data_IF_119098183904
#
_entry.id   IF_119098183904
#
_cell.length_a   1.000
_cell.length_b   1.000
_cell.length_c   1.000
_cell.angle_alpha   90.00
_cell.angle_beta   90.00
_cell.angle_gamma   90.00
#
_symmetry.space_group_name_H-M   'P 1'
#
loop_
_entity.id
_entity.type
_entity.pdbx_description
1 polymer ?
#
# COMPACT_ATOMS: atom_id res chain seq x y z
N UNK A 1 28.87 32.90 19.59
CA UNK A 1 27.63 31.69 19.98
C UNK A 1 26.98 32.21 21.36
N UNK A 2 25.79 33.07 21.55
CA UNK A 2 25.19 33.42 22.36
C UNK A 2 24.51 32.68 23.27
N UNK A 3 25.00 32.04 24.75
CA UNK A 3 24.51 31.62 25.52
C UNK A 3 23.47 31.92 26.15
N UNK A 4 22.10 31.47 25.87
CA UNK A 4 21.03 31.72 26.33
C UNK A 4 20.82 31.12 27.92
N UNK A 5 20.58 31.35 29.49
CA UNK A 5 20.45 31.08 30.55
C UNK A 5 19.16 30.34 30.22
N UNK A 6 18.81 29.32 30.81
CA UNK A 6 17.48 28.60 30.27
C UNK A 6 17.04 28.33 32.17
N UNK A 7 15.98 28.31 32.47
CA UNK A 7 15.63 27.79 33.76
C UNK A 7 14.91 26.30 33.63
N UNK A 8 15.23 25.74 34.55
CA UNK A 8 13.86 24.41 34.74
C UNK A 8 13.10 24.57 35.88
N UNK A 9 11.88 24.90 35.03
CA UNK A 9 10.42 24.85 35.98
C UNK A 9 9.66 23.21 35.67
N UNK A 10 9.43 22.88 37.15
CA UNK A 10 7.99 21.76 37.16
C UNK A 10 7.05 22.11 37.26
N UNK A 11 5.85 21.95 36.55
CA UNK A 11 4.55 22.25 36.58
C UNK A 11 3.40 21.39 36.94
N UNK A 12 2.64 21.95 38.12
CA UNK A 12 1.90 20.51 38.30
C UNK A 12 0.61 20.82 38.38
N UNK A 13 -0.67 20.27 37.86
CA UNK A 13 -1.94 20.94 37.26
C UNK A 13 -2.86 20.02 37.69
N UNK A 14 -4.18 20.16 37.32
CA UNK A 14 -5.39 19.55 37.33
C UNK A 14 -5.13 19.20 36.07
N UNK A 15 -6.14 17.73 35.43
CA UNK A 15 -6.15 17.03 34.21
C UNK A 15 -6.96 18.15 33.19
N UNK A 16 -7.92 18.53 33.95
CA UNK A 16 -8.99 19.56 33.47
C UNK A 16 -7.64 20.67 32.59
N UNK A 17 -7.00 21.54 33.24
CA UNK A 17 -6.33 22.54 32.98
C UNK A 17 -5.29 22.58 31.65
N UNK A 18 -4.49 21.43 31.39
CA UNK A 18 -3.72 20.80 30.99
C UNK A 18 -4.08 21.22 29.40
N UNK A 19 -5.14 21.34 28.87
CA UNK A 19 -4.85 21.75 27.20
C UNK A 19 -4.85 23.33 27.64
N UNK A 20 -5.77 24.01 28.29
CA UNK A 20 -5.35 25.21 28.90
C UNK A 20 -3.48 25.81 28.88
N UNK A 21 -3.16 25.39 29.93
CA UNK A 21 -1.92 25.37 29.96
C UNK A 21 -0.61 25.18 29.21
N UNK A 22 -0.77 23.98 27.94
CA UNK A 22 -0.28 23.95 26.92
C UNK A 22 -0.31 25.10 26.09
N UNK A 23 -1.90 25.32 25.77
CA UNK A 23 -1.91 26.48 24.62
C UNK A 23 -1.21 27.53 25.21
N UNK A 24 -1.29 27.70 26.42
CA UNK A 24 -0.93 29.40 27.38
C UNK A 24 0.94 29.10 26.75
N UNK A 25 1.40 27.76 27.22
CA UNK A 25 2.92 27.40 26.99
C UNK A 25 3.17 27.72 25.38
N UNK A 26 2.56 27.31 24.31
CA UNK A 26 2.72 27.59 23.29
C UNK A 26 2.43 28.67 22.65
N UNK A 27 2.05 29.98 23.19
CA UNK A 27 1.95 31.39 23.02
C UNK A 27 3.03 32.12 23.31
N UNK A 28 3.63 31.59 24.74
CA UNK A 28 4.57 32.23 24.98
C UNK A 28 5.82 32.04 24.12
N UNK A 29 6.21 30.30 23.36
CA UNK A 29 7.12 30.40 22.22
C UNK A 29 8.80 30.40 22.99
N UNK A 30 8.69 30.53 24.01
CA UNK A 30 9.96 30.46 24.74
C UNK A 30 10.38 29.03 25.90
N UNK A 31 9.11 28.18 25.92
CA UNK A 31 9.02 27.22 26.55
C UNK A 31 9.04 26.06 25.78
N UNK A 32 10.41 24.74 26.35
CA UNK A 32 10.68 23.59 26.07
C UNK A 32 9.76 22.85 26.70
N UNK A 33 8.81 21.93 26.06
CA UNK A 33 7.99 21.13 27.52
C UNK A 33 8.73 19.28 27.36
N UNK A 34 9.31 18.99 28.33
CA UNK A 34 9.57 18.06 28.66
C UNK A 34 8.94 17.04 29.65
N UNK A 35 8.45 15.35 29.32
CA UNK A 35 7.92 14.85 30.00
C UNK A 35 8.66 15.04 31.62
N UNK A 36 8.50 15.17 32.70
CA UNK A 36 8.87 15.03 33.82
C UNK A 36 9.75 13.74 34.45
N UNK A 37 10.54 13.31 33.83
CA UNK A 37 11.56 11.81 34.66
C UNK A 37 11.35 11.94 36.48
N UNK A 38 10.62 11.16 36.82
CA UNK A 38 10.47 11.23 38.35
C UNK A 38 11.98 10.88 38.51
N UNK A 39 12.82 11.19 39.16
CA UNK A 39 14.08 10.99 39.47
C UNK A 39 14.09 10.11 40.58
N UNK A 40 14.39 8.89 40.93
CA UNK A 40 13.99 8.40 42.16
C UNK A 40 14.19 8.33 43.54
N UNK A 41 15.46 10.11 43.30
CA UNK A 41 15.76 9.98 44.60
C UNK A 41 15.85 11.00 45.38
N UNK A 42 14.64 11.32 44.79
CA UNK A 42 13.60 12.94 46.16
C UNK A 42 12.29 12.44 46.90
N UNK A 43 11.80 11.07 46.64
CA UNK A 43 10.66 10.08 47.15
C UNK A 43 10.91 9.66 48.47
N UNK A 44 11.30 10.31 49.43
CA UNK A 44 11.65 9.59 50.80
C UNK A 44 10.58 8.46 51.26
N UNK A 45 9.30 8.29 50.55
CA UNK A 45 9.04 7.36 51.56
C UNK A 45 8.59 6.50 50.57
N UNK A 46 8.09 4.92 50.72
CA UNK A 46 7.62 3.40 49.60
C UNK A 46 6.20 4.27 49.08
N UNK A 47 5.34 4.58 49.88
CA UNK A 47 3.93 4.85 49.81
C UNK A 47 4.43 5.76 48.73
N UNK A 48 4.66 6.91 48.80
CA UNK A 48 4.88 8.04 47.71
C UNK A 48 5.26 7.55 46.67
N UNK A 49 5.53 6.58 46.50
CA UNK A 49 6.32 6.24 44.98
C UNK A 49 5.53 5.44 44.46
N UNK A 50 4.44 4.37 45.01
CA UNK A 50 2.90 3.97 44.63
C UNK A 50 2.55 4.65 44.02
N UNK A 51 1.97 5.90 44.89
CA UNK A 51 1.28 7.07 44.93
C UNK A 51 1.57 7.71 42.87
N UNK A 52 2.71 7.99 43.10
CA UNK A 52 3.34 8.52 42.19
C UNK A 52 3.01 7.73 40.64
N UNK A 53 3.71 6.47 40.84
CA UNK A 53 3.56 5.17 40.12
C UNK A 53 2.38 5.07 39.41
N UNK A 54 0.86 5.14 40.21
CA UNK A 54 -0.68 4.97 39.96
C UNK A 54 -1.08 6.13 39.23
N UNK A 55 -0.53 7.41 39.41
CA UNK A 55 -0.98 8.41 38.91
C UNK A 55 -0.62 8.70 37.60
N UNK A 56 0.79 8.35 37.49
CA UNK A 56 1.74 7.90 36.24
C UNK A 56 0.62 7.54 35.16
N UNK A 57 0.16 6.04 35.51
CA UNK A 57 -0.15 4.95 34.76
C UNK A 57 -1.50 5.81 34.51
N UNK A 58 -2.49 6.42 35.45
CA UNK A 58 -3.70 7.19 35.02
C UNK A 58 -3.72 8.20 34.16
N UNK A 59 -2.35 8.70 34.18
CA UNK A 59 -2.70 10.00 33.28
C UNK A 59 -2.07 9.63 31.62
N UNK A 60 -1.11 8.41 32.07
CA UNK A 60 -0.33 7.93 30.66
C UNK A 60 -1.86 7.21 30.21
N UNK A 61 -2.44 6.29 30.52
CA UNK A 61 -3.66 5.96 29.88
C UNK A 61 -5.26 6.61 29.43
N UNK A 62 -4.92 8.11 30.17
CA UNK A 62 -6.32 8.56 29.14
C UNK A 62 -6.01 9.71 28.12
N UNK A 63 -4.84 9.71 27.73
CA UNK A 63 -4.40 10.36 26.34
C UNK A 63 -3.78 9.73 24.85
N UNK A 64 -3.69 8.45 25.61
CA UNK A 64 -3.02 7.40 24.36
C UNK A 64 -3.97 7.40 22.79
N UNK A 65 -5.42 7.86 23.32
CA UNK A 65 -6.07 7.42 21.83
C UNK A 65 -6.29 9.26 21.31
N UNK A 66 -6.19 10.27 22.11
CA UNK A 66 -6.85 11.50 21.37
C UNK A 66 -5.06 11.76 20.44
N UNK A 67 -3.98 11.62 20.90
CA UNK A 67 -2.59 11.60 20.37
C UNK A 67 -2.29 10.54 18.99
N UNK A 68 -3.21 9.34 19.25
CA UNK A 68 -2.98 8.31 17.85
C UNK A 68 -3.91 8.78 16.99
N UNK A 69 -4.88 9.68 17.41
CA UNK A 69 -5.93 10.39 16.38
C UNK A 69 -5.23 11.45 15.36
N UNK A 70 -4.90 11.82 16.24
CA UNK A 70 -3.83 13.04 15.76
C UNK A 70 -2.34 12.89 14.57
N UNK A 71 -1.67 11.20 15.35
CA UNK A 71 -0.93 11.00 14.51
C UNK A 71 -1.15 10.31 13.66
N UNK A 72 -2.94 9.54 13.37
CA UNK A 72 -3.27 9.13 12.02
C UNK A 72 -3.38 10.66 10.90
N UNK A 73 -4.60 11.74 11.80
CA UNK A 73 -4.98 12.54 10.70
C UNK A 73 -3.68 13.08 10.40
N UNK A 74 -2.67 13.45 10.90
CA UNK A 74 -1.44 13.67 9.87
C UNK A 74 -0.75 13.22 9.40
N UNK A 75 -0.96 11.86 9.56
CA UNK A 75 -0.59 10.89 8.03
C UNK A 75 -1.11 11.12 6.98
N UNK A 76 -2.27 11.35 7.46
CA UNK A 76 -3.42 11.33 5.94
C UNK A 76 -3.11 12.36 5.44
N UNK A 77 -3.16 13.65 5.65
CA UNK A 77 -2.90 14.75 5.05
C UNK A 77 -1.27 14.64 4.71
N UNK A 78 -0.19 14.45 5.24
CA UNK A 78 0.65 14.23 4.75
C UNK A 78 1.27 13.43 3.37
N UNK A 79 0.45 12.25 3.61
CA UNK A 79 0.17 11.42 2.06
C UNK A 79 -0.35 11.94 0.89
N UNK A 80 -1.72 12.77 1.25
CA UNK A 80 -2.24 13.88 0.35
C UNK A 80 -1.37 14.64 -0.11
N UNK A 81 -0.55 15.20 0.53
CA UNK A 81 0.18 16.61 0.58
C UNK A 81 1.46 15.66 -0.98
N UNK A 82 1.88 14.43 -0.32
CA UNK A 82 2.78 14.24 -1.20
C UNK A 82 2.39 13.57 -2.67
N UNK A 83 0.68 13.12 -2.71
CA UNK A 83 0.64 12.86 -3.62
C UNK A 83 0.32 14.42 -4.87
N UNK A 84 -0.43 15.65 -4.25
CA UNK A 84 -0.50 16.55 -4.52
C UNK A 84 0.97 17.24 -5.23
N UNK A 85 1.52 16.97 -4.48
CA UNK A 85 3.03 17.53 -5.01
C UNK A 85 3.26 17.05 -6.40
N UNK A 86 3.27 15.09 -6.46
CA UNK A 86 3.34 14.55 -7.57
C UNK A 86 2.53 15.30 -8.49
N UNK A 87 1.56 14.93 -8.41
CA UNK A 87 0.78 15.66 -9.84
C UNK A 87 0.46 16.92 -9.97
N UNK A 88 0.66 17.82 -8.66
CA UNK A 88 0.97 19.40 -9.48
C UNK A 88 1.94 20.44 -8.30
N UNK A 89 3.12 19.66 -9.29
CA UNK A 89 4.66 20.53 -8.55
C UNK A 89 4.42 21.88 -8.39
N UNK A 90 4.03 22.50 -7.42
CA UNK A 90 4.45 23.70 -7.52
C UNK A 90 5.69 24.25 -7.99
N UNK A 91 5.64 25.01 -8.69
CA UNK A 91 7.01 25.98 -9.00
C UNK A 91 7.56 26.37 -7.81
N UNK A 92 8.22 26.28 -6.60
CA UNK A 92 8.35 26.33 -5.33
C UNK A 92 9.82 27.40 -5.57
N UNK A 93 9.99 28.83 -5.14
CA UNK A 93 10.63 29.45 -5.47
C UNK A 93 12.22 28.81 -4.47
N UNK A 94 13.19 28.56 -4.82
CA UNK A 94 14.32 28.04 -3.69
C UNK A 94 14.24 28.25 -2.60
N UNK A 95 14.30 29.70 -2.09
CA UNK A 95 14.06 30.31 -0.82
C UNK A 95 12.71 31.25 -0.54
N UNK A 96 11.37 29.95 -0.60
CA UNK A 96 10.11 30.82 -0.13
C UNK A 96 10.64 30.56 1.71
N UNK A 97 9.66 31.70 2.40
CA UNK A 97 10.30 31.85 3.60
C UNK A 97 8.73 30.88 4.09
N UNK A 98 8.87 30.46 5.61
CA UNK A 98 7.58 29.51 5.97
C UNK A 98 6.76 30.80 5.47
N UNK A 99 5.19 30.74 5.08
CA UNK A 99 4.18 31.65 5.69
C UNK A 99 3.80 31.89 7.47
N UNK A 100 3.39 33.08 7.53
CA UNK A 100 3.36 33.21 8.84
C UNK A 100 2.15 33.30 8.53
N UNK A 101 1.48 32.30 9.60
CA UNK A 101 0.03 32.07 10.11
C UNK A 101 -0.06 33.16 11.31
N UNK A 102 -1.63 33.25 11.29
CA UNK A 102 -1.70 34.13 12.45
C UNK A 102 -2.69 32.90 13.12
N UNK A 103 -2.61 33.13 14.59
CA UNK A 103 -2.75 32.00 16.04
C UNK A 103 -4.13 31.75 15.62
N UNK A 104 -5.08 32.36 15.05
CA UNK A 104 -6.41 31.99 14.76
C UNK A 104 -6.71 31.20 13.46
N UNK A 105 -5.89 31.20 12.42
CA UNK A 105 -5.99 29.83 11.35
C UNK A 105 -5.43 28.71 12.09
N UNK A 106 -4.45 28.83 12.77
CA UNK A 106 -3.82 27.62 13.14
C UNK A 106 -4.50 26.73 14.08
N UNK A 107 -5.78 27.35 14.71
CA UNK A 107 -6.30 27.05 15.42
C UNK A 107 -8.02 26.82 15.22
N UNK A 108 -8.00 26.96 14.06
CA UNK A 108 -9.49 26.94 13.21
C UNK A 108 -9.46 25.46 13.00
N UNK A 109 -10.64 25.06 14.44
CA UNK A 109 -11.23 23.55 13.51
C UNK A 109 -11.56 23.76 12.55
N UNK A 110 -12.46 24.33 12.10
CA UNK A 110 -13.25 24.69 10.80
C UNK A 110 -12.38 23.98 9.68
N UNK A 111 -11.35 25.05 9.76
CA UNK A 111 -10.22 24.89 8.21
C UNK A 111 -9.45 23.43 8.18
N UNK A 112 -8.95 22.82 9.76
CA UNK A 112 -8.59 21.39 9.74
C UNK A 112 -9.47 20.09 9.46
N UNK A 113 -10.49 20.43 10.10
CA UNK A 113 -11.69 19.28 9.29
C UNK A 113 -12.10 19.44 7.39
N UNK A 114 -11.98 20.96 7.05
CA UNK A 114 -11.98 20.97 5.61
C UNK A 114 -11.13 20.12 5.31
N UNK A 115 -9.22 20.55 5.74
CA UNK A 115 -8.72 20.20 5.21
C UNK A 115 -8.10 18.78 5.14
N UNK A 116 -8.81 18.02 5.90
CA UNK A 116 -8.86 16.43 6.41
C UNK A 116 -9.63 16.09 5.17
N UNK A 117 -11.10 16.45 5.36
CA UNK A 117 -12.01 16.00 3.75
C UNK A 117 -11.31 16.21 2.92
N UNK A 118 -10.67 17.30 2.48
CA UNK A 118 -10.08 17.56 1.02
C UNK A 118 -8.69 15.94 1.54
N UNK A 119 -8.05 15.99 1.95
CA UNK A 119 -6.97 15.07 1.89
C UNK A 119 -7.68 13.28 2.05
N UNK A 120 -8.79 13.08 2.45
CA UNK A 120 -9.52 12.04 2.67
C UNK A 120 -9.89 11.52 0.81
N UNK A 121 -10.50 13.01 0.50
CA UNK A 121 -10.78 12.53 -0.53
C UNK A 121 -9.28 12.80 -1.97
N UNK A 122 -8.38 13.10 -1.85
CA UNK A 122 -6.82 12.69 -2.69
C UNK A 122 -6.81 11.40 -2.23
N UNK A 123 -6.63 11.25 -1.28
CA UNK A 123 -5.97 9.86 -0.90
C UNK A 123 -7.14 8.85 -1.45
N UNK A 124 -8.16 8.85 -1.66
CA UNK A 124 -9.26 7.91 -2.10
C UNK A 124 -9.11 7.70 -3.44
N UNK A 125 -8.80 8.78 -4.03
CA UNK A 125 -8.47 8.88 -5.57
C UNK A 125 -7.36 8.55 -6.03
N UNK A 126 -6.22 8.80 -5.35
CA UNK A 126 -4.77 7.65 -5.49
C UNK A 126 -5.27 6.24 -5.13
N UNK A 127 -6.00 5.69 -4.46
CA UNK A 127 -6.39 4.03 -3.88
C UNK A 127 -7.06 3.74 -5.36
N UNK A 128 -8.03 4.64 -5.84
CA UNK A 128 -9.08 3.96 -6.92
C UNK A 128 -8.26 3.75 -8.00
N UNK A 129 -7.18 5.33 -8.29
CA UNK A 129 -6.55 5.02 -9.52
C UNK A 129 -5.47 3.46 -9.60
N UNK A 130 -4.66 3.29 -8.45
CA UNK A 130 -3.81 2.01 -8.59
C UNK A 130 -4.46 0.74 -8.48
N UNK A 131 -5.55 0.98 -7.93
CA UNK A 131 -6.54 -0.39 -8.52
C UNK A 131 -7.38 -0.60 -9.82
N UNK A 132 -7.14 0.79 -10.29
CA UNK A 132 -7.42 0.76 -11.95
C UNK A 132 -6.41 0.55 -12.24
N UNK A 133 -4.96 0.63 -12.68
CA UNK A 133 -3.59 0.28 -12.87
C UNK A 133 -3.50 -0.81 -13.10
N UNK A 134 -3.76 -1.78 -11.55
CA UNK A 134 -3.30 -3.22 -11.39
C UNK A 134 -4.74 -3.66 -12.68
N UNK A 135 -5.81 -4.05 -12.15
CA UNK A 135 -6.96 -4.25 -13.01
C UNK A 135 -6.42 -4.37 -14.66
N UNK A 136 -6.27 -2.82 -14.87
CA UNK A 136 -5.53 -2.70 -16.39
C UNK A 136 -4.26 -3.50 -16.87
N UNK A 137 -3.58 -3.65 -16.21
CA UNK A 137 -2.13 -4.56 -16.20
C UNK A 137 -2.77 -5.45 -16.16
N UNK A 138 -3.48 -6.51 -15.18
CA UNK A 138 -4.13 -7.62 -15.72
C UNK A 138 -4.49 -8.53 -16.64
N UNK A 139 -5.58 -7.43 -16.94
CA UNK A 139 -6.16 -7.17 -18.79
C UNK A 139 -5.47 -7.23 -19.70
N UNK A 140 -4.51 -6.61 -19.80
CA UNK A 140 -3.29 -6.37 -20.71
C UNK A 140 -2.47 -8.03 -20.65
N UNK A 141 -1.96 -8.63 -19.73
CA UNK A 141 -1.81 -9.47 -19.46
C UNK A 141 -2.58 -11.06 -19.85
N UNK A 142 -3.70 -10.45 -19.73
CA UNK A 142 -4.80 -12.03 -20.35
C UNK A 142 -5.00 -11.59 -22.08
N UNK A 143 -4.85 -10.72 -22.01
CA UNK A 143 -5.04 -10.15 -23.73
C UNK A 143 -3.77 -10.84 -23.99
N UNK A 144 -2.47 -10.62 -23.93
CA UNK A 144 -1.45 -11.25 -24.23
C UNK A 144 -1.44 -12.69 -24.20
N UNK A 145 -1.63 -13.16 -23.28
CA UNK A 145 -1.85 -14.76 -23.03
C UNK A 145 -3.38 -15.60 -24.06
N UNK A 146 -4.01 -14.47 -24.59
CA UNK A 146 -4.72 -15.17 -25.84
C UNK A 146 -4.96 -14.93 -26.56
N UNK A 147 -3.93 -14.02 -27.20
CA UNK A 147 -3.95 -13.44 -28.52
C UNK A 147 -3.10 -14.55 -29.39
N UNK A 148 -2.53 -15.57 -28.49
CA UNK A 148 -1.67 -16.45 -29.96
C UNK A 148 -2.95 -17.71 -30.16
N UNK A 149 -4.22 -17.53 -29.35
CA UNK A 149 -5.21 -18.63 -29.80
C UNK A 149 -6.37 -18.25 -30.41
N UNK A 150 -6.21 -16.85 -30.92
CA UNK A 150 -7.14 -16.17 -32.00
C UNK A 150 -7.25 -16.97 -33.09
N UNK A 151 -6.64 -17.81 -33.53
CA UNK A 151 -7.05 -18.56 -34.54
C UNK A 151 -7.26 -20.14 -34.81
N UNK A 152 -7.57 -20.18 -33.78
CA UNK A 152 -8.47 -21.20 -32.79
C UNK A 152 -9.64 -21.47 -33.59
N UNK A 153 -10.06 -22.62 -34.36
CA UNK A 153 -11.32 -23.04 -34.74
C UNK A 153 -12.60 -23.67 -33.83
N UNK A 154 -11.85 -23.90 -32.40
CA UNK A 154 -12.49 -24.34 -31.15
C UNK A 154 -12.78 -23.24 -30.01
N UNK A 155 -13.90 -23.23 -29.40
CA UNK A 155 -13.95 -22.22 -28.30
C UNK A 155 -12.80 -22.58 -27.19
N UNK A 156 -12.23 -21.93 -26.38
CA UNK A 156 -10.95 -22.17 -25.58
C UNK A 156 -11.64 -22.88 -24.46
N UNK A 157 -13.06 -23.09 -24.02
CA UNK A 157 -13.81 -23.62 -23.43
C UNK A 157 -14.19 -24.90 -23.71
N UNK A 158 -13.60 -25.56 -24.65
CA UNK A 158 -13.60 -26.90 -25.03
C UNK A 158 -13.23 -27.99 -24.06
N UNK A 159 -14.31 -28.72 -24.16
CA UNK A 159 -13.92 -29.53 -22.76
C UNK A 159 -13.30 -30.90 -23.05
N UNK A 160 -12.50 -31.63 -22.96
CA UNK A 160 -12.47 -33.19 -23.21
C UNK A 160 -13.48 -33.87 -23.23
N UNK A 161 -13.95 -35.38 -24.16
CA UNK A 161 -14.93 -36.32 -24.13
C UNK A 161 -14.19 -37.55 -23.39
N UNK A 162 -15.57 -38.60 -23.53
CA UNK A 162 -14.87 -39.62 -22.72
C UNK A 162 -14.04 -40.43 -23.85
N UNK A 163 -14.03 -39.89 -25.07
CA UNK A 163 -13.58 -40.69 -26.50
C UNK A 163 -11.86 -39.91 -26.59
N UNK A 164 -12.62 -38.65 -26.55
CA UNK A 164 -11.16 -37.37 -27.60
C UNK A 164 -10.78 -36.63 -26.06
N UNK A 165 -9.37 -36.67 -26.06
CA UNK A 165 -8.90 -35.50 -25.34
C UNK A 165 -8.69 -34.67 -26.31
N UNK A 166 -9.01 -33.13 -25.68
CA UNK A 166 -8.37 -32.09 -26.54
C UNK A 166 -7.91 -31.49 -25.27
N UNK A 167 -6.26 -30.90 -26.22
CA UNK A 167 -5.37 -30.52 -25.31
C UNK A 167 -4.35 -29.10 -25.69
N UNK A 168 -4.81 -27.57 -25.20
CA UNK A 168 -3.78 -26.71 -25.28
C UNK A 168 -2.59 -26.72 -24.98
N UNK A 169 -1.80 -26.26 -25.76
CA UNK A 169 0.01 -26.42 -25.19
C UNK A 169 0.68 -26.00 -26.16
N UNK A 170 2.32 -25.48 -25.39
CA UNK A 170 3.30 -25.06 -26.11
C UNK A 170 4.41 -25.87 -26.53
N UNK A 171 5.11 -25.65 -27.67
CA UNK A 171 6.14 -26.57 -27.79
C UNK A 171 7.40 -25.16 -28.20
N UNK A 172 8.48 -25.20 -27.73
CA UNK A 172 10.04 -24.11 -28.16
C UNK A 172 9.94 -24.34 -29.54
N UNK A 173 9.63 -22.50 -29.94
CA UNK A 173 9.85 -22.56 -31.87
C UNK A 173 11.49 -22.95 -31.86
N UNK A 174 12.59 -23.09 -31.03
CA UNK A 174 13.99 -23.62 -31.77
C UNK A 174 14.09 -25.10 -32.10
N UNK A 175 12.66 -25.60 -32.18
CA UNK A 175 12.73 -27.34 -33.20
C UNK A 175 11.64 -26.98 -33.98
N UNK A 176 11.66 -27.91 -34.96
CA UNK A 176 10.49 -27.56 -36.33
C UNK A 176 9.60 -28.29 -35.56
N UNK A 177 8.68 -28.19 -36.00
CA UNK A 177 7.74 -28.37 -35.40
C UNK A 177 7.11 -30.02 -36.07
N UNK A 178 8.05 -30.39 -37.11
CA UNK A 178 7.78 -31.82 -37.49
C UNK A 178 8.35 -32.98 -36.86
N UNK A 179 9.32 -32.57 -35.84
CA UNK A 179 9.79 -33.31 -34.62
C UNK A 179 8.98 -33.50 -33.89
N UNK A 180 7.89 -32.42 -33.36
CA UNK A 180 6.69 -32.71 -32.27
C UNK A 180 5.78 -33.44 -33.22
N UNK A 181 5.37 -33.66 -34.64
CA UNK A 181 4.14 -33.74 -34.96
C UNK A 181 4.88 -35.71 -35.38
N UNK A 182 5.79 -35.76 -35.26
CA UNK A 182 6.29 -37.33 -35.49
C UNK A 182 6.53 -37.48 -33.76
N UNK A 183 6.67 -37.05 -33.36
CA UNK A 183 7.03 -37.62 -32.17
C UNK A 183 5.37 -38.13 -31.41
N UNK A 184 4.44 -37.59 -31.55
CA UNK A 184 2.97 -37.32 -31.68
C UNK A 184 2.57 -38.47 -32.28
N UNK A 185 2.77 -38.79 -33.44
CA UNK A 185 2.45 -39.72 -34.59
C UNK A 185 2.61 -40.94 -33.92
N UNK A 186 3.92 -41.02 -33.61
CA UNK A 186 4.76 -41.93 -32.82
C UNK A 186 3.26 -43.05 -31.25
N UNK A 187 2.94 -42.40 -31.05
CA UNK A 187 1.98 -42.58 -29.98
C UNK A 187 0.91 -42.93 -30.03
N UNK A 188 0.42 -43.01 -31.59
CA UNK A 188 -0.60 -44.02 -32.43
C UNK A 188 -1.78 -43.06 -33.32
N UNK A 189 -2.42 -43.94 -34.22
CA UNK A 189 -2.78 -43.27 -35.20
C UNK A 189 -3.89 -42.37 -34.88
N UNK A 190 -4.54 -42.08 -33.98
CA UNK A 190 -5.72 -41.47 -33.80
C UNK A 190 -5.26 -40.35 -32.25
N UNK A 191 -4.03 -39.86 -33.27
CA UNK A 191 -3.59 -38.44 -32.63
C UNK A 191 -3.15 -37.44 -33.56
N UNK A 192 -3.60 -36.54 -33.49
CA UNK A 192 -3.54 -35.06 -34.48
C UNK A 192 -2.63 -33.93 -33.36
N UNK A 193 -1.73 -33.58 -33.97
CA UNK A 193 -1.34 -32.09 -33.14
C UNK A 193 -1.45 -30.67 -34.53
N UNK A 194 -2.35 -29.84 -33.69
CA UNK A 194 -2.01 -28.93 -34.88
C UNK A 194 -1.35 -27.45 -34.54
N UNK A 195 -0.76 -26.86 -35.11
CA UNK A 195 0.17 -25.61 -35.05
C UNK A 195 -1.19 -24.22 -34.76
N UNK A 196 -1.06 -23.72 -34.10
CA UNK A 196 -2.37 -22.96 -34.39
C UNK A 196 -1.85 -21.42 -34.49
N UNK A 197 -0.80 -21.06 -33.84
CA UNK A 197 0.38 -19.88 -34.11
C UNK A 197 1.65 -20.33 -33.25
N UNK A 198 2.29 -18.94 -33.42
CA UNK A 198 3.93 -19.17 -33.51
C UNK A 198 4.42 -17.88 -32.91
N UNK A 199 5.29 -17.64 -32.18
CA UNK A 199 6.25 -16.35 -32.13
C UNK A 199 7.62 -16.73 -32.05
N UNK A 200 8.33 -16.02 -31.40
CA UNK A 200 9.89 -16.45 -31.24
C UNK A 200 10.38 -17.24 -30.40
N UNK A 201 9.90 -17.70 -29.44
CA UNK A 201 10.28 -18.97 -28.32
C UNK A 201 9.05 -19.86 -28.44
N UNK A 202 7.76 -19.51 -28.86
CA UNK A 202 6.68 -20.69 -28.16
C UNK A 202 5.91 -21.06 -29.55
N UNK A 203 5.65 -21.80 -30.54
CA UNK A 203 4.53 -22.73 -30.92
C UNK A 203 3.48 -22.84 -30.35
N UNK A 204 2.15 -22.27 -30.39
CA UNK A 204 0.83 -22.97 -29.90
C UNK A 204 -0.05 -23.43 -30.97
N UNK A 205 -0.38 -24.94 -29.73
CA UNK A 205 -0.18 -26.07 -30.82
C UNK A 205 -1.82 -26.42 -29.71
N UNK A 206 -2.90 -26.99 -30.43
CA UNK A 206 -3.65 -28.38 -30.42
C UNK A 206 -3.32 -29.66 -30.44
N UNK A 207 -3.11 -30.39 -29.59
CA UNK A 207 -3.48 -31.67 -29.67
C UNK A 207 -5.07 -32.53 -29.24
N UNK A 208 -5.13 -33.36 -30.51
CA UNK A 208 -6.60 -34.02 -30.29
C UNK A 208 -6.22 -35.46 -30.30
N UNK A 209 -6.88 -35.98 -29.20
CA UNK A 209 -6.23 -37.53 -29.36
C UNK A 209 -7.16 -38.37 -28.85
N UNK A 210 -7.24 -39.63 -29.00
CA UNK A 210 -8.44 -40.63 -28.58
C UNK A 210 -7.75 -40.59 -27.02
N UNK A 211 -8.85 -41.33 -25.98
CA UNK A 211 -8.20 -41.49 -24.68
C UNK A 211 -7.33 -41.90 -24.51
N UNK A 212 -7.28 -43.43 -24.96
CA UNK A 212 -6.30 -44.92 -25.10
C UNK A 212 -5.11 -44.57 -25.36
N UNK A 213 -4.97 -43.00 -26.20
CA UNK A 213 -3.15 -42.90 -26.50
C UNK A 213 -2.85 -41.55 -25.98
N UNK A 214 -3.57 -41.18 -24.99
CA UNK A 214 -3.52 -39.81 -24.34
C UNK A 214 -1.74 -39.43 -23.73
N UNK A 215 -1.67 -41.19 -22.69
CA UNK A 215 -0.46 -41.02 -21.86
C UNK A 215 1.11 -41.50 -23.03
N UNK A 216 0.60 -41.42 -24.12
CA UNK A 216 1.93 -41.65 -24.97
C UNK A 216 2.40 -40.57 -25.87
N UNK A 217 1.05 -39.21 -26.15
CA UNK A 217 0.58 -38.17 -26.67
C UNK A 217 1.29 -37.21 -25.56
N UNK A 218 1.49 -37.11 -24.68
CA UNK A 218 1.77 -36.33 -23.72
C UNK A 218 3.11 -36.37 -23.13
N UNK A 219 3.55 -37.93 -23.39
CA UNK A 219 4.99 -37.91 -23.42
C UNK A 219 6.49 -37.47 -24.13
#
# INVERSE_FOLDING_TARGET
>A
MAIMKMKRLRLIAMAEDRETILRTLQRMGCVEVSEAGVEPSEAGDASGRELLQHLRDKVSRLDASGLERAREERGEAERALATLKRYAPEKGKLLQPRPDLKEGELFDQGRARQALDRAQEVNEAERRMAAIHSEQSKLLAQKAALAPWLELDLPLETQSTHQIMIQLGTLPANRPFEEGEQAVQGAGELVQLTQISADRELRYCLLVCHTSQEEGALE
#
